data_IF_132575122184
#
_entry.id   IF_132575122184
#
_cell.length_a   1.000
_cell.length_b   1.000
_cell.length_c   1.000
_cell.angle_alpha   90.00
_cell.angle_beta   90.00
_cell.angle_gamma   90.00
#
_symmetry.space_group_name_H-M   'P 1'
#
loop_
_entity.id
_entity.type
_entity.pdbx_description
1 polymer ?
#
# COMPACT_ATOMS: atom_id res chain seq x y z
N UNK A 1 -3.57 -11.22 -5.49
CA UNK A 1 -5.36 -10.57 -5.60
C UNK A 1 -5.93 -11.81 -6.58
N UNK A 2 -7.01 -12.40 -6.64
CA UNK A 2 -7.44 -13.31 -7.19
C UNK A 2 -8.49 -12.50 -8.49
N UNK A 3 -7.96 -13.11 -9.81
CA UNK A 3 -8.97 -12.38 -10.92
C UNK A 3 -10.44 -11.86 -10.65
N UNK A 4 -10.87 -12.71 -10.23
CA UNK A 4 -12.37 -12.39 -9.87
C UNK A 4 -12.32 -10.73 -9.18
N UNK A 5 -11.54 -10.42 -8.24
CA UNK A 5 -11.62 -9.70 -7.84
C UNK A 5 -10.50 -8.17 -8.25
N UNK A 6 -9.70 -8.30 -9.40
CA UNK A 6 -9.06 -7.17 -10.16
C UNK A 6 -9.76 -6.89 -11.07
N UNK A 7 -10.20 -5.21 -10.94
CA UNK A 7 -9.32 -4.30 -10.18
C UNK A 7 -10.21 -3.99 -9.02
N UNK A 8 -9.84 -3.24 -7.45
CA UNK A 8 -10.67 -3.22 -7.02
C UNK A 8 -11.93 -2.29 -7.16
N UNK A 9 -13.27 -2.87 -7.26
CA UNK A 9 -14.47 -1.67 -7.49
C UNK A 9 -14.03 -0.10 -6.74
N UNK A 10 -14.89 0.59 -7.28
CA UNK A 10 -14.74 1.41 -7.05
C UNK A 10 -13.80 2.35 -6.66
N UNK A 11 -12.44 2.24 -7.10
CA UNK A 11 -11.27 2.85 -6.61
C UNK A 11 -10.63 2.66 -8.42
N UNK A 12 -9.88 4.03 -8.52
CA UNK A 12 -8.59 4.01 -9.90
C UNK A 12 -7.76 3.19 -9.21
N UNK A 13 -7.58 1.96 -9.77
CA UNK A 13 -6.64 1.13 -9.96
C UNK A 13 -4.88 1.16 -10.63
N UNK A 14 -4.10 1.80 -9.73
CA UNK A 14 -2.24 1.22 -10.46
C UNK A 14 -1.83 0.42 -10.19
N UNK A 15 -1.08 0.00 -11.41
CA UNK A 15 0.04 -0.92 -11.31
C UNK A 15 1.11 -0.57 -11.76
N UNK A 16 2.45 -0.29 -11.20
CA UNK A 16 3.64 -0.77 -11.00
C UNK A 16 4.70 -1.72 -12.08
N UNK A 17 4.72 -1.72 -13.09
CA UNK A 17 5.64 -2.18 -13.99
C UNK A 17 6.40 -1.77 -14.89
N UNK A 18 8.01 -2.74 -14.40
CA UNK A 18 8.75 -2.13 -15.50
C UNK A 18 8.86 -2.78 -16.87
N UNK A 19 7.77 -4.00 -17.34
CA UNK A 19 7.78 -4.55 -17.94
C UNK A 19 6.99 -4.09 -19.51
N UNK A 20 6.85 -3.75 -20.61
CA UNK A 20 6.31 -3.18 -21.64
C UNK A 20 4.53 -3.49 -21.25
N UNK A 21 3.40 -2.04 -21.17
CA UNK A 21 2.01 -2.18 -20.49
C UNK A 21 1.42 -2.99 -21.55
N UNK A 22 1.00 -3.25 -22.83
CA UNK A 22 0.56 -4.21 -23.72
C UNK A 22 0.86 -5.57 -23.18
N UNK A 23 1.80 -5.93 -22.52
CA UNK A 23 2.27 -7.63 -22.30
C UNK A 23 2.21 -7.57 -20.71
N UNK A 24 1.89 -6.54 -19.93
CA UNK A 24 1.48 -6.83 -18.36
C UNK A 24 -0.20 -6.64 -18.88
N UNK A 25 -0.60 -5.87 -19.58
CA UNK A 25 -2.01 -6.02 -19.38
C UNK A 25 -3.49 -7.38 -19.94
N UNK A 26 -2.32 -7.65 -20.84
CA UNK A 26 -2.20 -9.53 -21.81
C UNK A 26 -2.14 -10.42 -20.63
N UNK A 27 -0.83 -10.05 -19.85
CA UNK A 27 -0.91 -11.56 -19.15
C UNK A 27 -2.22 -11.18 -17.91
N UNK A 28 -2.35 -9.90 -17.34
CA UNK A 28 -2.58 -9.95 -16.03
C UNK A 28 -4.40 -9.53 -16.71
N UNK A 29 -4.79 -9.98 -17.91
CA UNK A 29 -6.07 -9.75 -18.59
C UNK A 29 -6.82 -8.57 -17.74
N UNK A 30 -5.88 -7.20 -17.70
CA UNK A 30 -6.19 -6.03 -16.98
C UNK A 30 -7.44 -5.20 -18.00
N UNK A 31 -8.36 -4.59 -17.53
CA UNK A 31 -9.18 -3.49 -18.24
C UNK A 31 -8.46 -2.51 -18.65
N UNK A 32 -9.00 -1.51 -19.57
CA UNK A 32 -8.29 -0.32 -19.86
C UNK A 32 -8.12 0.58 -18.78
N UNK A 33 -9.30 0.55 -17.88
CA UNK A 33 -9.54 1.26 -16.42
C UNK A 33 -8.68 1.54 -15.95
N UNK A 34 -7.32 0.07 -16.04
CA UNK A 34 -6.50 0.73 -14.65
C UNK A 34 -5.19 0.80 -15.22
N UNK A 35 -4.73 1.91 -14.68
CA UNK A 35 -3.22 2.33 -15.13
C UNK A 35 -2.23 1.98 -14.49
N UNK A 36 -1.12 1.61 -16.08
CA UNK A 36 -0.27 1.30 -15.35
C UNK A 36 1.19 2.15 -15.62
N UNK A 37 2.40 1.92 -14.75
CA UNK A 37 3.15 3.13 -14.75
C UNK A 37 4.52 2.18 -14.42
N UNK A 38 5.72 3.15 -14.98
CA UNK A 38 6.66 2.11 -14.99
C UNK A 38 7.58 2.75 -13.68
N UNK A 39 7.52 3.52 -13.07
CA UNK A 39 7.96 4.04 -11.70
C UNK A 39 6.36 4.63 -10.82
N UNK A 40 6.95 4.96 -9.27
CA UNK A 40 6.26 5.48 -8.46
C UNK A 40 5.91 6.97 -8.72
N UNK A 41 7.23 7.56 -9.43
CA UNK A 41 6.82 9.03 -9.91
C UNK A 41 6.09 9.22 -10.54
N UNK A 42 6.30 8.26 -11.92
CA UNK A 42 5.19 8.31 -13.11
C UNK A 42 3.81 8.27 -12.90
N UNK A 43 3.31 7.22 -12.08
CA UNK A 43 2.35 7.15 -11.38
C UNK A 43 1.93 8.26 -10.49
N UNK A 44 2.16 9.12 -9.61
CA UNK A 44 2.32 10.32 -9.17
C UNK A 44 2.06 11.47 -9.95
N UNK A 45 2.76 11.31 -10.83
CA UNK A 45 2.71 12.15 -11.66
C UNK A 45 1.80 12.34 -12.74
N UNK A 46 1.29 11.39 -13.37
CA UNK A 46 -0.29 11.11 -14.15
C UNK A 46 -1.55 11.11 -13.32
N UNK A 47 -1.29 10.87 -12.03
CA UNK A 47 -2.68 11.06 -10.98
C UNK A 47 -2.41 12.09 -10.43
N UNK A 48 -1.40 13.49 -10.45
CA UNK A 48 -1.30 14.36 -10.39
C UNK A 48 -1.95 15.24 -11.93
N UNK A 49 -1.64 14.49 -12.95
CA UNK A 49 -2.52 15.20 -14.21
C UNK A 49 -3.82 15.31 -14.22
N UNK A 50 -4.42 14.38 -14.01
CA UNK A 50 -5.93 14.04 -13.80
C UNK A 50 -6.36 15.07 -13.93
N UNK A 51 -7.26 15.63 -15.15
CA UNK A 51 -8.13 16.82 -14.66
C UNK A 51 -9.11 17.23 -13.53
N UNK A 52 -9.91 16.08 -13.32
CA UNK A 52 -10.19 15.30 -12.47
C UNK A 52 -9.44 15.45 -10.69
N UNK A 53 -8.58 16.57 -10.68
CA UNK A 53 -7.96 16.26 -9.67
C UNK A 53 -8.80 16.31 -8.06
N UNK A 54 -10.12 16.67 -8.23
CA UNK A 54 -11.23 17.10 -7.49
C UNK A 54 -11.62 15.66 -6.80
N UNK A 55 -11.57 14.37 -8.27
CA UNK A 55 -12.58 13.36 -7.83
C UNK A 55 -11.56 12.33 -6.72
N UNK A 56 -10.10 12.56 -7.10
CA UNK A 56 -8.98 11.76 -6.35
C UNK A 56 -9.31 12.50 -4.95
N UNK A 57 -9.47 11.64 -3.75
CA UNK A 57 -9.68 12.18 -2.30
C UNK A 57 -8.12 11.54 -1.68
N UNK A 58 -7.44 10.69 -1.98
CA UNK A 58 -6.60 9.64 -1.20
C UNK A 58 -5.92 8.85 -1.88
N UNK A 59 -5.19 8.70 -2.02
CA UNK A 59 -3.74 8.03 -2.74
C UNK A 59 -3.18 6.44 -1.81
N UNK A 60 -4.30 5.42 -1.97
CA UNK A 60 -3.76 3.72 -1.33
C UNK A 60 -2.35 3.59 -2.06
N UNK A 61 -1.46 3.46 -0.98
CA UNK A 61 -0.29 2.23 -1.52
C UNK A 61 -0.41 0.97 -0.55
N UNK A 62 -0.59 -0.04 -1.38
CA UNK A 62 -1.33 -1.29 -1.32
C UNK A 62 -0.37 -2.60 -1.17
N UNK A 63 0.81 -2.00 -1.64
CA UNK A 63 2.04 -3.15 -1.54
C UNK A 63 2.54 -3.22 -2.76
N UNK A 64 3.34 -4.60 -3.44
CA UNK A 64 4.14 -5.29 -2.38
C UNK A 64 4.88 -4.90 -1.29
N UNK A 65 6.05 -5.42 -1.13
CA UNK A 65 7.18 -5.13 0.03
C UNK A 65 7.98 -4.28 -0.56
N UNK A 66 8.87 -4.43 -2.20
CA UNK A 66 9.32 -3.47 -3.28
C UNK A 66 8.81 -2.34 -3.24
N UNK A 67 7.33 -2.34 -3.31
CA UNK A 67 6.47 -0.80 -3.68
C UNK A 67 6.18 -0.06 -2.42
N UNK A 68 6.10 -1.02 -1.02
CA UNK A 68 6.42 -0.08 0.34
C UNK A 68 7.46 0.83 0.45
N UNK A 69 8.85 0.15 0.54
CA UNK A 69 10.37 0.52 0.56
C UNK A 69 10.24 1.44 -0.41
N UNK A 70 10.10 1.70 -2.08
CA UNK A 70 10.26 2.58 -2.76
C UNK A 70 9.16 3.90 -2.11
N UNK A 71 7.73 3.70 -1.85
CA UNK A 71 6.92 4.66 -1.39
C UNK A 71 7.49 5.35 -0.22
N UNK A 72 8.35 5.00 0.88
CA UNK A 72 8.13 5.16 2.31
C UNK A 72 9.96 6.26 2.37
N UNK A 73 10.82 5.91 0.86
CA UNK A 73 12.29 6.02 1.04
C UNK A 73 11.92 7.16 0.10
N UNK A 74 10.89 6.99 -0.75
CA UNK A 74 10.71 8.76 -1.61
C UNK A 74 10.14 9.53 -0.77
N UNK A 75 9.89 9.47 0.70
CA UNK A 75 9.24 10.72 1.64
C UNK A 75 8.01 11.06 1.21
N UNK A 76 7.26 10.18 -0.24
CA UNK A 76 5.72 10.59 -0.08
C UNK A 76 4.75 9.95 0.71
N UNK A 77 5.07 9.83 1.74
CA UNK A 77 3.98 8.68 2.62
C UNK A 77 3.52 9.89 4.07
N UNK A 78 2.13 10.28 3.50
CA UNK A 78 1.77 11.37 5.25
C UNK A 78 1.67 10.14 6.38
N UNK A 79 0.61 9.36 6.18
CA UNK A 79 0.08 8.38 7.06
C UNK A 79 0.06 6.78 6.39
N UNK A 80 0.95 5.47 7.55
CA UNK A 80 1.09 4.66 7.44
C UNK A 80 -0.14 4.18 8.28
N UNK A 81 -1.22 3.11 7.59
CA UNK A 81 -2.28 2.26 8.35
C UNK A 81 -1.81 1.04 8.53
N UNK A 82 -1.52 0.49 9.55
CA UNK A 82 -0.76 -0.77 10.06
C UNK A 82 -2.02 -1.59 10.52
N UNK A 83 -2.08 -2.77 9.96
CA UNK A 83 -2.56 -3.80 11.22
C UNK A 83 -1.63 -5.03 11.27
N UNK A 84 -1.53 -4.68 12.77
CA UNK A 84 -0.87 -5.46 13.62
C UNK A 84 -1.53 -6.89 14.45
N UNK A 85 -0.63 -7.95 13.40
CA UNK A 85 -1.15 -9.10 13.43
C UNK A 85 -0.59 -9.91 14.41
N UNK A 86 -1.01 -10.39 15.52
CA UNK A 86 -0.41 -11.33 16.35
C UNK A 86 -0.93 -12.49 16.19
N UNK A 87 0.06 -13.67 16.69
CA UNK A 87 -0.46 -15.15 16.17
C UNK A 87 -0.32 -16.07 17.47
N UNK A 88 -0.86 -17.19 17.74
CA UNK A 88 -0.09 -17.58 18.85
C UNK A 88 0.58 -18.90 18.53
N UNK A 89 1.18 -19.03 17.13
CA UNK A 89 1.71 -19.85 17.10
C UNK A 89 3.48 -19.61 17.31
N UNK A 90 4.51 -20.14 17.60
CA UNK A 90 6.00 -19.72 17.77
C UNK A 90 6.05 -19.05 16.32
N UNK A 91 6.03 -19.73 15.72
CA UNK A 91 6.00 -18.43 14.18
C UNK A 91 5.44 -18.85 12.81
N UNK A 92 4.79 -18.32 12.24
CA UNK A 92 4.70 -18.21 10.72
C UNK A 92 5.78 -17.92 9.72
N UNK A 93 5.58 -18.77 8.93
CA UNK A 93 6.72 -18.62 7.31
C UNK A 93 6.45 -17.35 6.79
N UNK A 94 7.23 -16.61 6.98
CA UNK A 94 7.31 -15.64 5.88
C UNK A 94 8.51 -15.41 5.35
N UNK A 95 8.50 -14.90 3.45
CA UNK A 95 9.57 -14.70 2.98
C UNK A 95 9.55 -13.40 2.57
N UNK A 96 8.57 -12.44 2.65
CA UNK A 96 8.68 -11.48 2.52
C UNK A 96 8.74 -10.64 4.12
N UNK A 97 9.37 -9.61 4.39
CA UNK A 97 9.19 -8.57 5.32
C UNK A 97 9.72 -7.41 4.97
N UNK A 98 8.47 -6.41 5.60
CA UNK A 98 8.94 -4.96 5.73
C UNK A 98 10.03 -4.83 6.61
N UNK A 99 11.35 -4.12 6.07
CA UNK A 99 12.36 -3.84 6.58
C UNK A 99 13.12 -2.49 6.88
N UNK A 100 12.02 -1.88 6.50
CA UNK A 100 12.49 -0.03 7.30
C UNK A 100 12.02 -0.04 8.87
N UNK A 101 12.62 0.78 9.32
CA UNK A 101 13.08 1.68 10.73
C UNK A 101 10.97 1.85 10.62
N UNK A 102 10.22 1.42 10.89
CA UNK A 102 9.15 2.30 11.49
C UNK A 102 9.58 3.58 12.44
N UNK A 103 9.55 4.57 11.67
CA UNK A 103 10.79 5.65 12.14
C UNK A 103 10.25 5.59 13.55
N UNK A 104 11.31 5.36 14.30
CA UNK A 104 11.36 5.46 15.80
C UNK A 104 11.02 6.83 16.20
N UNK A 105 11.25 7.92 15.36
CA UNK A 105 10.61 9.37 15.62
C UNK A 105 9.43 9.75 15.56
N UNK A 106 8.91 10.28 16.46
CA UNK A 106 7.83 11.12 17.59
C UNK A 106 6.90 11.01 16.27
N UNK A 107 5.90 10.89 15.55
CA UNK A 107 4.54 10.58 15.09
C UNK A 107 4.58 8.82 15.47
N UNK A 108 5.09 8.41 14.94
CA UNK A 108 4.53 6.63 14.97
C UNK A 108 4.42 6.25 16.05
N UNK A 109 5.38 6.34 17.44
CA UNK A 109 4.97 5.94 18.57
C UNK A 109 3.57 6.22 19.02
N UNK A 110 3.01 6.89 18.83
CA UNK A 110 1.44 7.38 18.98
C UNK A 110 0.57 5.96 18.66
N UNK A 111 1.05 5.34 17.58
CA UNK A 111 0.05 4.61 17.09
C UNK A 111 0.53 3.55 17.54
N UNK A 112 1.60 3.22 18.18
CA UNK A 112 1.76 2.03 18.72
C UNK A 112 1.72 2.21 20.01
N UNK A 113 1.56 3.13 21.32
CA UNK A 113 0.82 3.56 22.10
C UNK A 113 -0.76 3.48 22.70
N UNK A 114 -1.24 3.74 21.42
CA UNK A 114 -2.41 3.24 21.11
C UNK A 114 -3.05 2.65 21.23
N UNK A 115 -2.55 1.62 20.22
CA UNK A 115 -2.94 -0.43 20.17
C UNK A 115 -1.69 -0.75 21.75
N UNK A 116 -1.53 -0.26 22.89
CA UNK A 116 -1.11 -0.77 23.94
C UNK A 116 -2.28 -0.51 24.64
N UNK A 117 -2.84 1.09 25.02
CA UNK A 117 -3.91 1.16 25.75
C UNK A 117 -5.19 0.80 25.48
N UNK A 118 -5.35 0.70 24.26
CA UNK A 118 -6.53 -0.45 23.66
C UNK A 118 -6.48 -1.67 23.94
N UNK A 119 -5.03 -2.35 23.86
CA UNK A 119 -5.22 -3.52 24.75
C UNK A 119 -5.60 -4.15 26.10
N UNK A 120 -5.17 -2.73 26.65
CA UNK A 120 -5.61 -2.51 28.45
C UNK A 120 -6.83 -2.76 28.75
N UNK A 121 -7.64 -2.21 27.92
CA UNK A 121 -8.67 -1.92 27.86
C UNK A 121 -9.69 -2.94 27.84
N UNK A 122 -9.70 -4.10 26.93
CA UNK A 122 -9.48 -5.47 26.40
C UNK A 122 -9.22 -6.48 27.63
N UNK A 123 -8.26 -6.33 28.67
CA UNK A 123 -7.99 -6.94 29.45
C UNK A 123 -8.70 -6.84 31.15
N UNK A 124 -9.01 -5.56 31.09
CA UNK A 124 -9.80 -4.59 32.26
C UNK A 124 -11.46 -4.90 32.42
N UNK A 125 -11.89 -5.27 30.65
CA UNK A 125 -13.42 -5.70 30.60
C UNK A 125 -13.62 -7.08 30.50
#
# INVERSE_FOLDING_TARGET
MPEAQRPFAGRLNVVLSRQPHPAVKAALRLPDSVVLAPSLDAALAELRSCEDREALETIHVIGGASVYDLALSSGVVDLLLLTHVQHQAESIETDTAMTWPLPADSPYQRVLQGVREACQWLAEA
#
